data_IF_573527359423
#
_entry.id   IF_573527359423
#
_cell.length_a   1.000
_cell.length_b   1.000
_cell.length_c   1.000
_cell.angle_alpha   90.00
_cell.angle_beta   90.00
_cell.angle_gamma   90.00
#
_symmetry.space_group_name_H-M   'P 1'
#
loop_
_entity.id
_entity.type
_entity.pdbx_description
1 polymer ?
#
# COMPACT_ATOMS: atom_id res chain seq x y z
N UNK A 1 12.24 20.99 15.75
CA UNK A 1 11.11 20.74 15.11
C UNK A 1 10.88 19.26 14.62
N UNK A 2 10.50 18.38 15.31
CA UNK A 2 10.29 17.12 14.90
C UNK A 2 9.60 16.99 13.66
N UNK A 3 10.46 16.20 12.47
CA UNK A 3 10.18 16.29 10.97
C UNK A 3 8.93 14.74 10.95
N UNK A 4 7.64 15.18 11.47
CA UNK A 4 6.44 14.67 11.23
C UNK A 4 5.87 14.93 9.87
N UNK A 5 7.07 13.98 8.90
CA UNK A 5 6.71 14.52 7.76
C UNK A 5 5.14 13.85 6.81
N UNK A 6 5.24 12.40 7.26
CA UNK A 6 4.73 11.36 6.23
C UNK A 6 3.68 11.07 7.46
N UNK A 7 1.97 11.30 6.85
CA UNK A 7 1.11 10.73 7.68
C UNK A 7 0.07 10.02 6.91
N UNK A 8 -0.68 8.81 8.22
CA UNK A 8 -1.04 7.85 7.29
C UNK A 8 -1.88 8.31 6.26
N UNK A 9 -2.63 7.73 5.13
CA UNK A 9 -3.53 8.06 3.90
C UNK A 9 -4.67 6.96 4.79
N UNK A 10 -5.48 7.66 4.90
CA UNK A 10 -7.23 6.88 5.21
C UNK A 10 -7.49 6.34 3.98
N UNK A 11 -7.44 7.63 2.93
CA UNK A 11 -8.59 7.02 1.78
C UNK A 11 -7.66 5.80 1.49
N UNK A 12 -6.39 5.75 1.25
CA UNK A 12 -5.60 4.81 0.47
C UNK A 12 -6.08 3.46 1.35
N UNK A 13 -5.88 3.56 2.82
CA UNK A 13 -5.91 2.46 3.93
C UNK A 13 -7.66 1.70 4.05
N UNK A 14 -8.71 2.48 3.66
CA UNK A 14 -9.61 2.19 3.58
C UNK A 14 -9.53 1.52 1.93
N UNK A 15 -9.30 1.98 0.57
CA UNK A 15 -9.19 1.89 -0.76
C UNK A 15 -8.59 0.08 -0.50
N UNK A 16 -7.23 -0.45 0.18
CA UNK A 16 -6.49 -1.37 0.83
C UNK A 16 -7.72 -2.79 1.19
N UNK A 17 -8.36 -2.01 2.22
CA UNK A 17 -9.32 -2.73 2.89
C UNK A 17 -10.08 -3.02 2.13
N UNK A 18 -10.91 -2.35 1.19
CA UNK A 18 -12.23 -2.85 0.34
C UNK A 18 -11.44 -3.86 -0.43
N UNK A 19 -10.60 -3.91 -1.21
CA UNK A 19 -9.71 -4.66 -2.00
C UNK A 19 -9.91 -5.90 -1.68
N UNK A 20 -8.79 -5.74 -0.24
CA UNK A 20 -8.84 -7.49 0.16
C UNK A 20 -10.38 -7.69 0.34
N UNK A 21 -11.06 -7.03 0.86
CA UNK A 21 -12.46 -7.63 1.24
C UNK A 21 -13.27 -8.46 0.12
N UNK A 22 -12.71 -7.39 -1.63
CA UNK A 22 -13.32 -7.49 -2.53
C UNK A 22 -12.48 -9.22 -3.16
N UNK A 23 -11.63 -9.94 -2.56
CA UNK A 23 -10.64 -10.82 -3.28
C UNK A 23 -9.74 -10.22 -4.34
N UNK A 24 -9.50 -8.82 -4.00
CA UNK A 24 -8.54 -8.07 -5.20
C UNK A 24 -7.44 -8.12 -4.56
N UNK A 25 -6.21 -9.41 -4.32
CA UNK A 25 -5.08 -9.29 -3.75
C UNK A 25 -4.36 -10.69 -4.38
N UNK A 26 -3.01 -10.18 -4.56
CA UNK A 26 -1.77 -11.02 -4.82
C UNK A 26 -1.41 -11.71 -3.52
N UNK A 27 -1.04 -13.20 -3.61
CA UNK A 27 0.02 -13.66 -2.77
C UNK A 27 1.28 -14.40 -3.39
N UNK A 28 1.92 -12.90 -3.30
CA UNK A 28 3.36 -13.56 -3.74
C UNK A 28 4.37 -13.44 -2.46
N UNK A 29 5.74 -13.78 -2.82
CA UNK A 29 6.78 -14.29 -2.08
C UNK A 29 7.55 -12.87 -1.83
N UNK A 30 7.67 -12.89 -0.15
CA UNK A 30 8.13 -11.80 0.40
C UNK A 30 9.13 -10.95 0.22
N UNK A 31 9.99 -11.41 -0.67
CA UNK A 31 11.26 -10.50 -1.03
C UNK A 31 10.81 -9.76 -2.51
N UNK A 32 9.60 -10.44 -3.30
CA UNK A 32 9.85 -10.17 -4.59
C UNK A 32 9.37 -8.37 -4.41
N UNK A 33 8.93 -7.67 -3.55
CA UNK A 33 8.31 -6.67 -4.15
C UNK A 33 9.04 -5.63 -4.81
N UNK A 34 10.46 -5.85 -4.63
CA UNK A 34 11.28 -4.80 -5.37
C UNK A 34 11.17 -5.13 -6.97
N UNK A 35 10.93 -6.11 -7.52
CA UNK A 35 10.77 -6.27 -8.75
C UNK A 35 9.22 -5.95 -9.12
N UNK A 36 8.42 -6.52 -8.23
CA UNK A 36 6.85 -6.03 -8.23
C UNK A 36 6.52 -4.91 -8.71
N UNK A 37 7.11 -4.27 -7.64
CA UNK A 37 6.65 -2.37 -7.21
C UNK A 37 6.34 -2.05 -9.03
N UNK A 38 5.70 -0.82 -9.24
CA UNK A 38 5.08 -0.45 -10.17
C UNK A 38 6.42 0.63 -10.81
N UNK A 39 7.22 0.57 -11.57
CA UNK A 39 8.02 1.41 -12.24
C UNK A 39 7.63 2.85 -12.33
N UNK A 40 8.57 4.21 -12.59
CA UNK A 40 8.75 5.13 -12.78
C UNK A 40 7.84 5.56 -13.61
N UNK A 41 8.17 5.15 -14.59
CA UNK A 41 7.12 5.12 -15.79
C UNK A 41 5.60 4.17 -15.82
N UNK A 42 5.07 3.16 -15.00
CA UNK A 42 4.29 2.86 -14.96
C UNK A 42 3.68 3.91 -14.13
N UNK A 43 3.97 4.23 -13.08
CA UNK A 43 3.36 5.60 -11.64
C UNK A 43 2.90 6.58 -13.06
N UNK A 44 3.90 6.89 -13.94
CA UNK A 44 3.16 7.91 -15.11
C UNK A 44 2.68 8.27 -15.49
N UNK A 45 2.53 6.75 -16.16
CA UNK A 45 1.18 6.35 -16.88
C UNK A 45 0.07 6.31 -16.48
N UNK A 46 -0.34 6.01 -14.85
CA UNK A 46 -1.43 5.77 -13.93
C UNK A 46 -1.58 7.05 -13.87
N UNK A 47 -0.92 7.62 -13.68
CA UNK A 47 -1.05 9.41 -13.30
C UNK A 47 -1.96 9.65 -14.47
N UNK A 48 -1.08 9.70 -15.50
CA UNK A 48 -2.02 10.57 -16.90
C UNK A 48 -3.19 10.20 -17.32
N UNK A 49 -3.36 8.92 -17.05
CA UNK A 49 -4.54 7.61 -17.37
C UNK A 49 -6.08 8.43 -16.38
N UNK A 50 -5.42 8.31 -15.01
CA UNK A 50 -6.38 8.23 -13.80
C UNK A 50 -6.27 9.56 -13.14
N UNK A 51 -4.80 10.45 -12.95
CA UNK A 51 -4.99 11.35 -12.05
C UNK A 51 -4.03 10.96 -10.64
N UNK A 52 -3.70 11.88 -10.15
CA UNK A 52 -3.16 11.90 -9.09
C UNK A 52 -3.78 11.85 -7.71
N UNK A 53 -5.05 11.69 -7.89
CA UNK A 53 -5.85 11.32 -6.73
C UNK A 53 -6.29 9.81 -6.56
N UNK A 54 -6.58 9.09 -7.87
CA UNK A 54 -6.11 8.13 -7.82
C UNK A 54 -4.73 7.35 -7.30
N UNK A 55 -4.21 7.86 -7.85
CA UNK A 55 -2.59 7.13 -7.52
C UNK A 55 -2.74 7.68 -6.03
N UNK A 56 -2.67 8.48 -5.27
CA UNK A 56 -3.17 8.69 -3.43
C UNK A 56 -3.31 7.47 -3.19
N UNK A 57 -4.52 6.74 -3.61
CA UNK A 57 -5.15 5.69 -3.10
C UNK A 57 -4.28 4.62 -2.84
N UNK A 58 -3.73 4.61 -3.90
CA UNK A 58 -2.21 3.37 -3.66
C UNK A 58 -1.20 3.31 -2.92
N UNK A 59 -1.20 4.55 -2.16
CA UNK A 59 -0.29 4.88 -1.09
C UNK A 59 -0.53 5.21 0.23
N UNK A 60 -0.23 4.44 1.09
CA UNK A 60 -0.70 4.08 2.41
C UNK A 60 0.11 5.83 3.77
N UNK A 61 1.28 6.56 3.13
CA UNK A 61 1.57 7.55 3.52
C UNK A 61 1.65 8.92 2.48
N UNK A 62 1.47 9.89 3.26
CA UNK A 62 1.28 11.03 2.56
C UNK A 62 2.25 12.02 3.28
N UNK A 63 3.40 12.31 2.33
CA UNK A 63 4.32 13.36 2.83
C UNK A 63 3.87 14.94 2.53
N UNK A 64 3.51 15.66 3.93
CA UNK A 64 2.75 17.04 3.46
C UNK A 64 4.12 18.09 3.21
N UNK A 65 4.99 17.49 3.01
CA UNK A 65 6.65 18.28 2.76
C UNK A 65 6.56 18.37 1.16
N UNK A 66 5.48 17.95 0.48
CA UNK A 66 5.30 17.91 -0.95
C UNK A 66 4.00 17.87 -1.64
N UNK A 67 3.85 19.19 -2.59
CA UNK A 67 2.88 19.49 -3.08
C UNK A 67 2.16 18.10 -3.31
N UNK A 68 0.74 18.53 -3.68
CA UNK A 68 -0.33 17.02 -3.59
C UNK A 68 -0.47 16.80 -4.74
N UNK A 69 0.05 17.63 -6.14
CA UNK A 69 -0.02 17.45 -7.55
C UNK A 69 1.55 16.68 -7.72
N UNK A 70 2.47 16.74 -6.95
CA UNK A 70 3.55 15.39 -6.75
C UNK A 70 3.36 14.47 -6.90
N UNK A 71 3.89 13.52 -7.51
CA UNK A 71 3.94 11.97 -7.21
C UNK A 71 4.79 11.65 -5.91
N UNK A 72 6.03 12.23 -5.94
CA UNK A 72 6.69 12.41 -4.33
C UNK A 72 6.15 12.50 -3.49
N UNK A 73 5.16 12.90 -2.92
CA UNK A 73 4.24 13.09 -1.86
C UNK A 73 3.31 11.73 -0.95
N UNK A 74 3.14 10.65 -2.57
CA UNK A 74 2.65 9.68 -1.56
C UNK A 74 3.66 8.40 -1.31
N UNK A 75 3.70 7.76 -0.61
CA UNK A 75 4.78 7.00 0.04
C UNK A 75 3.94 5.71 0.18
N UNK A 76 4.59 4.08 0.60
CA UNK A 76 4.58 3.43 1.07
C UNK A 76 3.14 2.35 -0.08
N UNK A 77 3.48 2.42 -1.12
CA UNK A 77 2.68 1.98 -1.69
C UNK A 77 2.39 0.01 -1.49
N UNK A 78 1.19 -0.13 -1.71
CA UNK A 78 1.20 -1.42 -1.13
C UNK A 78 0.14 -2.25 -2.63
N UNK A 79 0.26 -2.37 -3.90
CA UNK A 79 -0.06 -2.87 -4.50
C UNK A 79 0.10 -2.19 -5.98
N UNK A 80 -0.28 -3.16 -7.16
CA UNK A 80 0.45 -2.73 -8.43
C UNK A 80 -0.51 -1.94 -9.11
N UNK A 81 -1.53 -0.69 -8.65
CA UNK A 81 -2.46 0.07 -9.29
C UNK A 81 -3.73 -0.90 -9.44
N UNK A 82 -3.69 -2.47 -9.42
CA UNK A 82 -5.16 -3.11 -9.86
C UNK A 82 -5.33 -4.20 -8.32
N UNK A 83 -4.21 -4.64 -7.98
CA UNK A 83 -4.32 -5.59 -6.67
C UNK A 83 -3.51 -5.05 -5.30
N UNK A 84 -3.81 -5.54 -4.14
CA UNK A 84 -2.79 -5.51 -3.16
C UNK A 84 -2.16 -6.42 -3.10
N UNK A 85 -0.73 -6.31 -3.55
CA UNK A 85 0.30 -6.99 -2.93
C UNK A 85 0.75 -7.86 -1.83
N UNK A 86 1.05 -8.54 -1.12
CA UNK A 86 1.14 -9.26 -0.15
C UNK A 86 2.78 -8.63 0.56
N UNK A 87 3.58 -8.95 -0.38
CA UNK A 87 4.99 -8.33 -0.91
C UNK A 87 5.20 -6.87 -0.18
N UNK A 88 4.46 -5.81 -1.40
CA UNK A 88 3.80 -4.89 -1.16
C UNK A 88 3.88 -4.22 0.53
N UNK A 89 2.35 -5.02 0.92
CA UNK A 89 1.97 -4.62 2.34
C UNK A 89 3.73 -5.31 3.42
N UNK A 90 3.94 -6.00 3.47
CA UNK A 90 5.32 -6.57 4.46
C UNK A 90 6.83 -5.05 3.69
N UNK A 91 6.55 -4.83 2.57
CA UNK A 91 7.62 -3.54 2.20
C UNK A 91 7.23 -2.43 3.23
N UNK A 92 5.59 -2.37 3.22
CA UNK A 92 5.72 -1.02 3.57
C UNK A 92 5.86 -0.77 5.02
N UNK A 93 5.17 -2.38 5.81
CA UNK A 93 5.16 -2.21 7.50
C UNK A 93 6.65 -2.28 7.79
N UNK A 94 7.76 -3.27 7.16
CA UNK A 94 9.16 -3.07 7.18
C UNK A 94 9.83 -1.85 7.31
N UNK A 95 9.12 -0.72 6.08
CA UNK A 95 10.07 0.63 5.98
C UNK A 95 9.11 1.32 6.86
N UNK A 96 7.79 1.32 7.56
CA UNK A 96 7.13 2.17 7.98
C UNK A 96 7.66 2.03 9.81
N UNK A 97 8.18 0.82 10.34
CA UNK A 97 8.56 0.54 11.37
C UNK A 97 10.01 0.90 11.03
N UNK A 98 10.88 1.09 10.42
CA UNK A 98 12.18 1.32 10.39
C UNK A 98 12.32 2.72 10.90
N UNK A 99 11.69 3.71 10.13
CA UNK A 99 11.11 5.38 9.80
C UNK A 99 10.17 5.64 10.92
N UNK A 100 9.76 4.81 11.96
CA UNK A 100 8.72 4.88 12.97
C UNK A 100 7.60 5.59 13.01
N UNK A 101 6.90 5.71 11.93
CA UNK A 101 5.64 5.95 11.09
C UNK A 101 4.91 4.93 12.36
N UNK A 102 4.35 5.09 13.09
CA UNK A 102 4.07 4.02 13.83
C UNK A 102 1.85 4.15 13.32
N UNK A 103 1.82 4.75 12.99
CA UNK A 103 0.41 4.81 12.42
C UNK A 103 0.06 4.11 10.94
N UNK A 104 1.33 4.38 10.35
CA UNK A 104 1.60 3.65 8.78
C UNK A 104 1.41 2.01 9.01
N UNK A 105 2.64 1.82 9.95
CA UNK A 105 2.94 0.74 10.19
C UNK A 105 1.80 -0.03 10.25
N UNK A 106 0.91 0.36 12.03
CA UNK A 106 -0.12 -0.45 12.23
C UNK A 106 -1.61 -0.39 11.50
N UNK A 107 -1.52 0.73 10.85
CA UNK A 107 -2.34 0.34 9.36
C UNK A 107 -2.00 -0.95 8.43
N UNK A 108 -0.74 -0.70 7.93
CA UNK A 108 -0.41 -1.74 6.76
C UNK A 108 -0.53 -3.04 7.70
N UNK A 109 0.34 -3.46 9.08
CA UNK A 109 -0.04 -4.83 9.73
C UNK A 109 -1.36 -5.35 9.87
N UNK A 110 -2.29 -4.45 10.16
CA UNK A 110 -4.03 -4.77 9.89
C UNK A 110 -4.10 -5.45 8.89
N UNK A 111 -3.86 -3.87 7.63
CA UNK A 111 -4.43 -5.19 6.69
C UNK A 111 -3.52 -6.52 5.90
N UNK A 112 -2.35 -6.46 6.10
CA UNK A 112 -1.22 -7.74 6.17
C UNK A 112 -2.25 -8.91 6.77
N UNK A 113 -2.88 -8.94 7.95
CA UNK A 113 -3.52 -9.52 9.07
C UNK A 113 -4.76 -10.13 8.64
N UNK A 114 -5.31 -9.03 8.06
CA UNK A 114 -7.12 -9.35 7.50
C UNK A 114 -6.68 -10.14 5.71
N UNK A 115 -5.26 -10.04 5.47
CA UNK A 115 -5.09 -10.84 3.72
C UNK A 115 -4.82 -12.70 4.61
N UNK A 116 -4.00 -12.38 5.74
CA UNK A 116 -3.87 -13.54 6.15
C UNK A 116 -4.92 -14.46 6.81
N UNK A 117 -5.66 -13.85 7.41
CA UNK A 117 -6.70 -14.31 7.82
C UNK A 117 -7.63 -14.75 6.59
N UNK A 118 -7.97 -14.44 5.97
CA UNK A 118 -9.02 -14.73 4.37
C UNK A 118 -8.09 -15.97 4.04
N UNK A 119 -6.78 -15.52 4.08
CA UNK A 119 -6.47 -16.63 3.17
C UNK A 119 -6.31 -18.26 4.50
N UNK A 120 -6.20 -18.24 5.43
CA UNK A 120 -6.12 -19.42 6.25
C UNK A 120 -8.12 -19.71 6.39
N UNK A 121 -8.68 -18.74 5.96
CA UNK A 121 -10.39 -19.04 6.20
C UNK A 121 -10.42 -19.73 4.73
N UNK A 122 -9.88 -19.25 3.66
CA UNK A 122 -10.03 -20.00 1.99
C UNK A 122 -8.96 -21.92 2.26
N UNK A 123 -8.25 -21.74 3.06
CA UNK A 123 -7.61 -23.08 3.13
C UNK A 123 -8.51 -24.23 4.16
N UNK A 124 -9.05 -23.77 5.00
CA UNK A 124 -9.94 -24.10 6.28
C UNK A 124 -11.22 -24.70 5.29
N UNK A 125 -11.65 -24.71 4.31
CA UNK A 125 -12.59 -25.10 4.04
C UNK A 125 -12.17 -25.67 2.11
N UNK A 126 -11.92 -27.22 2.13
CA UNK A 126 -11.55 -27.66 0.83
C UNK A 126 -12.38 -28.16 0.44
N UNK A 127 -13.55 -27.60 -0.62
CA UNK A 127 -14.26 -27.81 -1.72
C UNK A 127 -14.13 -29.67 -1.90
#
# INVERSE_FOLDING_TARGET
MECMAVKLNETAYEHARDLIAAGRYVIDDRDAWSEHQPSARQENDYIERHGIAEYARWHLGIDDEHDENTKGRYKFPYGDFQNVHRCGLLAAESRAGQRKYYDIELAVAHLHGMLEALLRSAATHPQ
#
